data_IF_751893329527
#
_entry.id   IF_751893329527
#
_cell.length_a   1.000
_cell.length_b   1.000
_cell.length_c   1.000
_cell.angle_alpha   90.00
_cell.angle_beta   90.00
_cell.angle_gamma   90.00
#
_symmetry.space_group_name_H-M   'P 1'
#
loop_
_entity.id
_entity.type
_entity.pdbx_description
1 polymer ?
#
# COMPACT_ATOMS: atom_id res chain seq x y z
N UNK A 1 -2.53 -17.58 -0.39
CA UNK A 1 -4.33 -17.40 -0.15
C UNK A 1 -5.01 -18.34 -0.24
N UNK A 2 -4.75 -19.18 -1.27
CA UNK A 2 -5.83 -20.34 -1.46
C UNK A 2 -5.51 -21.72 -0.03
N UNK A 3 -4.56 -21.66 0.07
CA UNK A 3 -4.41 -21.88 1.76
C UNK A 3 -4.82 -21.91 2.89
N UNK A 4 -4.92 -20.61 3.22
CA UNK A 4 -5.44 -19.80 4.26
C UNK A 4 -6.65 -19.67 3.83
N UNK A 5 -7.43 -19.96 2.87
CA UNK A 5 -8.91 -19.76 2.66
C UNK A 5 -9.37 -21.41 3.28
N UNK A 6 -8.66 -22.13 2.72
CA UNK A 6 -9.23 -23.91 2.90
C UNK A 6 -8.34 -24.14 4.57
N UNK A 7 -7.78 -23.17 5.27
CA UNK A 7 -7.48 -23.85 6.65
C UNK A 7 -8.54 -22.85 7.24
N UNK A 8 -9.12 -22.11 6.86
CA UNK A 8 -10.21 -20.95 7.57
C UNK A 8 -9.47 -19.58 8.10
N UNK A 9 -8.30 -19.58 7.83
CA UNK A 9 -7.92 -18.39 8.55
C UNK A 9 -8.72 -16.98 8.10
N UNK A 10 -9.67 -16.88 7.45
CA UNK A 10 -10.17 -15.54 6.97
C UNK A 10 -11.14 -15.49 7.78
N UNK A 11 -11.75 -16.22 8.78
CA UNK A 11 -13.08 -16.49 9.90
C UNK A 11 -12.95 -15.73 10.90
N UNK A 12 -13.40 -15.43 11.59
CA UNK A 12 -13.07 -15.68 13.55
C UNK A 12 -12.77 -16.85 13.82
N UNK A 13 -11.94 -16.56 14.73
CA UNK A 13 -11.56 -18.21 15.13
C UNK A 13 -12.47 -18.07 16.50
N UNK A 14 -12.95 -19.16 17.00
CA UNK A 14 -13.87 -19.70 18.28
C UNK A 14 -12.68 -20.16 18.84
N UNK A 15 -12.01 -20.12 20.19
CA UNK A 15 -11.66 -20.93 21.47
C UNK A 15 -10.00 -21.41 20.83
N UNK A 16 -9.97 -20.27 20.96
CA UNK A 16 -8.17 -20.24 20.30
C UNK A 16 -7.26 -19.71 21.24
N UNK A 17 -5.63 -20.22 21.90
CA UNK A 17 -5.34 -19.56 23.00
C UNK A 17 -5.06 -18.29 22.17
N UNK A 18 -4.92 -17.27 22.94
CA UNK A 18 -4.63 -15.73 22.38
C UNK A 18 -3.47 -15.92 21.70
N UNK A 19 -2.38 -16.11 22.19
CA UNK A 19 -0.98 -16.57 21.47
C UNK A 19 -1.45 -17.44 19.83
N UNK A 20 -1.60 -18.13 19.60
CA UNK A 20 -2.15 -19.20 18.73
C UNK A 20 -3.00 -17.99 17.38
N UNK A 21 -4.02 -17.18 18.14
CA UNK A 21 -5.00 -16.54 17.31
C UNK A 21 -4.23 -14.87 17.02
N UNK A 22 -3.45 -14.61 17.49
CA UNK A 22 -2.86 -13.70 16.91
C UNK A 22 -1.63 -14.01 15.84
N UNK A 23 -0.75 -14.96 16.11
CA UNK A 23 0.11 -16.11 15.14
C UNK A 23 -0.87 -16.08 13.78
N UNK A 24 -1.87 -16.67 14.03
CA UNK A 24 -2.86 -17.24 12.99
C UNK A 24 -3.44 -15.83 12.15
N UNK A 25 -3.82 -14.67 12.94
CA UNK A 25 -4.43 -12.99 12.46
C UNK A 25 -3.00 -12.68 11.65
N UNK A 26 -1.52 -12.57 12.15
CA UNK A 26 -0.63 -12.47 11.61
C UNK A 26 -0.25 -12.99 10.29
N UNK A 27 -0.48 -14.16 10.00
CA UNK A 27 -0.35 -14.79 8.69
C UNK A 27 -1.49 -14.50 7.74
N UNK A 28 -2.49 -14.39 7.72
CA UNK A 28 -3.49 -14.34 7.22
C UNK A 28 -3.55 -13.08 6.32
N UNK A 29 -3.47 -12.14 7.53
CA UNK A 29 -2.87 -10.59 6.92
C UNK A 29 -1.85 -10.40 5.96
N UNK A 30 -0.83 -11.06 6.60
CA UNK A 30 0.55 -10.80 5.69
C UNK A 30 0.41 -11.56 4.21
N UNK A 31 -0.31 -12.66 4.36
CA UNK A 31 -0.89 -13.24 2.98
C UNK A 31 -2.09 -12.49 2.37
N UNK A 32 -3.11 -11.80 3.18
CA UNK A 32 -3.29 -11.16 1.97
C UNK A 32 -3.03 -9.37 1.72
N UNK A 33 -1.86 -8.71 2.19
CA UNK A 33 -1.73 -8.33 1.71
C UNK A 33 -0.45 -8.38 0.46
N UNK A 34 0.26 -9.50 0.46
CA UNK A 34 0.96 -10.12 -0.70
C UNK A 34 -0.06 -10.40 -1.70
N UNK A 35 -1.12 -11.13 -1.58
CA UNK A 35 -2.11 -11.58 -2.63
C UNK A 35 -2.25 -10.15 -3.09
N UNK A 36 -2.88 -9.05 -2.84
CA UNK A 36 -3.72 -7.78 -2.82
C UNK A 36 -2.79 -7.46 -3.91
N UNK A 37 -1.10 -7.00 -3.38
CA UNK A 37 0.05 -6.71 -3.93
C UNK A 37 0.31 -6.84 -5.30
N UNK A 38 0.69 -8.66 -5.56
CA UNK A 38 0.54 -9.47 -7.03
C UNK A 38 -0.78 -9.16 -7.64
N UNK A 39 -1.91 -9.21 -7.30
CA UNK A 39 -3.27 -9.44 -7.86
C UNK A 39 -2.91 -8.33 -8.68
N UNK A 40 -2.99 -7.04 -7.44
CA UNK A 40 -2.29 -5.42 -8.87
C UNK A 40 -2.15 -5.73 -9.30
N UNK A 41 -0.40 -5.62 -9.23
CA UNK A 41 0.41 -5.64 -10.24
C UNK A 41 0.34 -6.62 -11.77
N UNK A 42 -0.12 -7.63 -11.63
CA UNK A 42 -0.83 -8.79 -12.47
C UNK A 42 -2.39 -8.17 -13.09
N UNK A 43 -2.96 -6.99 -12.78
CA UNK A 43 -3.89 -6.79 -13.25
C UNK A 43 -5.32 -8.34 -12.69
N UNK A 44 -4.90 -8.85 -11.93
CA UNK A 44 -5.76 -9.85 -11.60
C UNK A 44 -7.03 -9.18 -10.35
N UNK A 45 -8.06 -9.90 -10.44
CA UNK A 45 -9.24 -10.32 -9.53
C UNK A 45 -8.45 -10.76 -8.14
N UNK A 46 -8.71 -10.32 -7.34
CA UNK A 46 -8.52 -10.70 -6.06
C UNK A 46 -9.48 -12.22 -5.10
N UNK A 47 -8.37 -12.68 -4.86
CA UNK A 47 -8.82 -14.24 -4.73
C UNK A 47 -9.98 -14.48 -4.13
N UNK A 48 -10.19 -13.81 -3.13
CA UNK A 48 -11.46 -13.29 -1.99
C UNK A 48 -12.16 -11.97 -1.46
N UNK A 49 -13.45 -12.05 -1.20
CA UNK A 49 -13.43 -10.50 -1.50
C UNK A 49 -13.62 -10.11 0.13
N UNK A 50 -13.31 -8.89 0.30
CA UNK A 50 -13.34 -7.95 2.18
C UNK A 50 -14.38 -8.75 2.86
N UNK A 51 -15.74 -9.29 2.13
CA UNK A 51 -16.68 -8.90 2.59
C UNK A 51 -16.95 -10.64 2.98
N UNK A 52 -16.11 -11.34 2.38
CA UNK A 52 -15.49 -12.75 2.99
C UNK A 52 -14.48 -12.73 4.32
N UNK A 53 -14.41 -11.91 4.86
CA UNK A 53 -12.95 -11.76 5.84
C UNK A 53 -13.80 -11.28 7.06
N UNK A 54 -14.02 -12.43 7.69
CA UNK A 54 -14.58 -12.30 9.13
C UNK A 54 -13.18 -12.04 10.50
N UNK A 55 -11.84 -12.04 10.10
CA UNK A 55 -11.19 -12.49 11.18
C UNK A 55 -10.44 -10.94 11.51
N UNK A 56 -10.29 -10.55 12.12
CA UNK A 56 -9.60 -9.13 12.61
C UNK A 56 -8.40 -9.07 12.59
N UNK A 57 -7.78 -7.86 12.45
CA UNK A 57 -6.65 -7.20 12.13
C UNK A 57 -5.98 -7.54 13.40
N UNK A 58 -4.30 -7.64 13.10
CA UNK A 58 -4.01 -8.46 14.55
C UNK A 58 -3.51 -7.16 15.50
N UNK A 59 -3.75 -7.17 16.65
CA UNK A 59 -3.12 -6.54 17.64
C UNK A 59 -1.97 -5.95 17.70
N UNK A 60 -1.77 -4.67 18.27
CA UNK A 60 -0.57 -4.28 17.65
C UNK A 60 0.07 -3.63 19.36
N UNK A 61 1.01 -5.18 19.19
CA UNK A 61 1.34 -5.96 20.37
C UNK A 61 3.00 -6.03 20.07
N UNK A 62 3.76 -6.06 21.06
CA UNK A 62 5.40 -6.49 20.39
C UNK A 62 5.42 -7.85 20.26
N UNK A 63 6.42 -8.51 19.61
CA UNK A 63 6.47 -10.30 19.66
C UNK A 63 6.91 -11.32 20.56
N UNK A 64 7.31 -10.81 21.44
CA UNK A 64 8.50 -11.08 22.73
C UNK A 64 7.23 -11.49 24.00
N UNK A 65 5.78 -11.99 23.35
CA UNK A 65 5.44 -12.40 24.47
C UNK A 65 5.11 -14.25 24.84
N UNK A 66 5.32 -14.21 26.17
CA UNK A 66 5.70 -15.90 25.97
C UNK A 66 4.27 -16.86 26.85
N UNK A 67 3.53 -16.11 26.99
CA UNK A 67 2.56 -16.37 28.28
C UNK A 67 1.03 -16.02 27.24
N UNK A 68 -0.21 -16.47 27.11
CA UNK A 68 -1.74 -15.84 26.58
C UNK A 68 -2.09 -15.01 27.65
N UNK A 69 -1.81 -14.99 28.79
CA UNK A 69 -2.09 -13.75 30.01
C UNK A 69 -1.32 -12.57 29.46
N UNK A 70 -0.11 -12.58 29.32
CA UNK A 70 0.25 -11.42 29.15
C UNK A 70 -0.03 -10.95 27.57
N UNK A 71 -0.01 -11.95 26.78
CA UNK A 71 -0.83 -11.28 25.10
C UNK A 71 -2.30 -10.90 25.78
N UNK A 72 -2.93 -11.11 26.39
CA UNK A 72 -4.00 -10.45 26.37
C UNK A 72 -4.46 -9.01 27.51
N UNK A 73 -3.20 -8.80 28.34
CA UNK A 73 -3.04 -7.91 29.22
C UNK A 73 -2.53 -6.94 28.26
N UNK A 74 -1.94 -7.47 27.04
CA UNK A 74 -1.05 -6.07 26.34
C UNK A 74 -1.53 -5.58 25.54
N UNK A 75 -2.66 -6.85 24.93
CA UNK A 75 -3.72 -6.48 24.18
C UNK A 75 -4.77 -5.10 24.74
N UNK A 76 -5.69 -5.84 25.84
CA UNK A 76 -5.91 -4.57 26.92
C UNK A 76 -5.47 -3.08 26.71
N UNK A 77 -4.31 -3.30 26.87
CA UNK A 77 -3.34 -1.97 26.99
C UNK A 77 -3.10 -1.09 25.52
N UNK A 78 -3.26 -2.12 24.34
CA UNK A 78 -3.01 -1.45 23.15
C UNK A 78 -3.98 -0.80 22.69
N UNK A 79 -5.02 -1.26 23.17
CA UNK A 79 -6.85 -0.98 23.09
C UNK A 79 -6.94 0.53 23.59
N UNK A 80 -6.00 0.78 25.32
CA UNK A 80 -6.57 1.91 25.42
C UNK A 80 -5.28 2.87 25.17
N UNK A 81 -4.40 2.54 24.64
CA UNK A 81 -3.41 3.29 24.39
C UNK A 81 -2.73 2.89 22.72
N UNK A 82 -4.07 3.54 21.67
CA UNK A 82 -4.06 3.43 20.55
C UNK A 82 -2.87 3.58 19.77
N UNK A 83 -2.64 4.98 20.39
CA UNK A 83 -0.86 5.51 19.55
C UNK A 83 0.70 4.98 19.98
N UNK A 84 0.45 3.78 20.42
CA UNK A 84 1.62 3.15 21.05
C UNK A 84 2.30 2.79 19.66
N UNK A 85 3.64 2.57 19.08
CA UNK A 85 4.30 2.25 18.46
C UNK A 85 5.17 1.27 18.48
N UNK A 86 4.74 -0.07 18.01
CA UNK A 86 5.21 -1.81 17.85
C UNK A 86 5.71 -1.61 16.59
N UNK A 87 6.76 -2.59 16.60
CA UNK A 87 7.29 -3.47 15.54
C UNK A 87 6.44 -3.76 14.45
N UNK A 88 4.80 -4.11 14.57
CA UNK A 88 3.70 -4.74 14.01
C UNK A 88 2.90 -3.16 13.26
N UNK A 89 2.85 -1.70 13.98
CA UNK A 89 2.67 -0.79 13.74
C UNK A 89 2.50 -0.52 11.88
N UNK A 90 3.50 -0.35 11.61
CA UNK A 90 3.95 -0.38 10.10
C UNK A 90 3.42 -1.69 8.96
N UNK A 91 3.07 -2.78 9.48
CA UNK A 91 2.46 -3.75 8.99
C UNK A 91 1.18 -3.59 8.94
N UNK A 92 0.46 -3.13 10.14
CA UNK A 92 -1.09 -3.36 10.80
C UNK A 92 -1.73 -2.12 9.62
N UNK A 93 -0.69 -0.79 9.67
CA UNK A 93 -1.25 0.13 8.58
C UNK A 93 -1.33 -0.15 7.46
N UNK A 94 -0.17 -0.80 6.76
CA UNK A 94 -0.17 -1.35 5.44
C UNK A 94 -1.03 -2.22 4.97
N UNK A 95 -2.07 -3.18 5.86
CA UNK A 95 -3.09 -4.18 5.77
C UNK A 95 -4.17 -3.02 5.66
N UNK A 96 -4.52 -2.10 6.57
CA UNK A 96 -5.57 -1.04 6.06
C UNK A 96 -5.80 -0.17 4.87
N UNK A 97 -4.22 -0.31 3.94
CA UNK A 97 -4.43 0.68 2.61
C UNK A 97 -4.37 -0.16 1.99
N UNK A 98 -4.41 -2.09 2.10
CA UNK A 98 -4.60 -2.91 1.15
C UNK A 98 -6.25 -3.18 0.93
N UNK A 99 -6.95 -2.76 2.23
CA UNK A 99 -8.57 -2.80 2.26
C UNK A 99 -8.75 -1.57 1.14
N UNK A 100 -8.48 -0.41 1.65
CA UNK A 100 -8.80 0.82 1.00
C UNK A 100 -8.43 0.30 -1.22
N UNK A 101 -6.85 -0.02 -1.02
CA UNK A 101 -7.06 -0.57 -2.40
C UNK A 101 -8.11 -1.44 -3.17
N UNK A 102 -8.32 -2.74 -2.07
CA UNK A 102 -9.14 -3.29 -2.65
C UNK A 102 -11.05 -2.72 -2.99
N UNK A 103 -11.21 -2.04 -2.22
CA UNK A 103 -12.27 -0.93 -2.60
C UNK A 103 -11.85 0.00 -3.76
N UNK A 104 -10.85 0.58 -3.97
CA UNK A 104 -10.53 1.33 -5.31
C UNK A 104 -10.61 0.23 -6.48
N UNK A 105 -10.25 -1.16 -6.67
CA UNK A 105 -9.84 -2.04 -7.42
C UNK A 105 -11.48 -2.37 -8.05
N UNK A 106 -12.39 -2.78 -6.88
CA UNK A 106 -13.77 -2.71 -7.10
C UNK A 106 -14.81 -2.10 -7.42
N UNK A 107 -14.53 -0.53 -7.38
CA UNK A 107 -15.43 0.93 -7.45
C UNK A 107 -14.42 1.17 -9.09
N UNK A 108 -13.27 0.87 -9.23
CA UNK A 108 -12.76 2.57 -10.24
C UNK A 108 -12.19 1.24 -11.43
N UNK A 109 -11.24 0.54 -11.02
CA UNK A 109 -10.63 -0.82 -12.01
C UNK A 109 -11.69 -1.81 -12.60
N UNK A 110 -13.27 -1.72 -12.81
CA UNK A 110 -14.31 -2.63 -12.82
C UNK A 110 -13.97 -2.76 -14.85
N UNK A 111 -14.55 -3.87 -14.62
CA UNK A 111 -14.57 -4.14 -16.52
C UNK A 111 -16.02 -4.39 -16.61
N UNK A 112 -17.06 -4.54 -15.70
CA UNK A 112 -18.36 -4.81 -15.98
C UNK A 112 -19.11 -3.20 -16.63
N UNK A 113 -18.77 -2.05 -15.95
CA UNK A 113 -18.98 -1.02 -16.52
C UNK A 113 -17.76 0.10 -17.15
N UNK A 114 -18.07 0.93 -17.71
CA UNK A 114 -17.60 2.22 -18.36
C UNK A 114 -17.07 3.02 -17.17
N UNK A 115 -16.28 3.79 -16.87
CA UNK A 115 -15.35 4.48 -15.92
C UNK A 115 -16.30 5.75 -15.86
N UNK A 116 -16.96 6.70 -16.49
CA UNK A 116 -18.22 7.91 -16.62
C UNK A 116 -19.45 6.97 -15.66
N UNK A 117 -19.47 5.70 -15.81
CA UNK A 117 -20.41 5.54 -15.39
C UNK A 117 -19.98 5.06 -13.34
N UNK A 118 -18.94 5.74 -12.92
CA UNK A 118 -18.76 5.73 -11.32
C UNK A 118 -19.12 7.49 -11.47
N UNK A 119 -19.52 7.18 -10.05
CA UNK A 119 -20.74 8.30 -9.35
C UNK A 119 -19.52 9.51 -8.61
N UNK A 120 -19.04 10.43 -9.16
CA UNK A 120 -17.57 11.16 -8.79
C UNK A 120 -17.82 11.55 -7.23
N UNK A 121 -18.76 11.01 -6.59
CA UNK A 121 -18.79 11.06 -4.99
C UNK A 121 -18.09 9.91 -4.24
N UNK A 122 -18.34 8.81 -4.84
CA UNK A 122 -17.42 7.54 -4.96
C UNK A 122 -15.84 7.52 -4.89
N UNK A 123 -15.48 8.38 -5.62
CA UNK A 123 -13.88 8.67 -5.89
C UNK A 123 -13.70 9.78 -4.77
N UNK A 124 -14.25 10.26 -4.70
CA UNK A 124 -13.85 11.42 -3.28
C UNK A 124 -14.09 11.04 -2.02
N UNK A 125 -14.92 9.61 -1.88
CA UNK A 125 -15.34 8.93 -0.54
C UNK A 125 -13.48 7.83 -0.55
N UNK A 126 -13.21 7.20 -1.34
CA UNK A 126 -12.05 6.59 -1.48
C UNK A 126 -10.93 7.58 -1.84
N UNK A 127 -10.82 8.64 -1.73
CA UNK A 127 -9.56 10.01 -2.48
C UNK A 127 -9.69 10.10 -0.47
N UNK A 128 -10.76 10.61 0.09
CA UNK A 128 -10.66 10.89 1.58
C UNK A 128 -9.86 9.87 2.81
N UNK A 129 -11.13 8.30 2.02
CA UNK A 129 -10.08 7.90 3.18
C UNK A 129 -8.74 7.29 3.02
N UNK A 130 -7.93 7.80 1.64
CA UNK A 130 -6.26 7.44 1.88
C UNK A 130 -6.08 8.88 2.34
N UNK A 131 -6.63 9.48 2.42
CA UNK A 131 -5.97 10.98 3.32
C UNK A 131 -5.66 10.74 4.20
N UNK A 132 -6.92 10.46 5.08
CA UNK A 132 -7.31 9.55 6.55
C UNK A 132 -6.38 8.81 7.06
N UNK A 133 -5.88 7.88 6.17
CA UNK A 133 -4.72 6.98 6.34
C UNK A 133 -3.75 7.69 6.18
N UNK A 134 -3.01 8.38 5.17
CA UNK A 134 -2.09 9.01 4.68
C UNK A 134 -1.24 10.07 6.22
N UNK A 135 -2.65 10.51 7.01
CA UNK A 135 -2.53 11.13 8.07
C UNK A 135 -2.50 10.42 9.71
N UNK A 136 -2.42 9.02 9.03
CA UNK A 136 -2.34 7.98 10.42
C UNK A 136 -0.68 7.47 10.18
N UNK A 137 -0.32 7.45 9.36
CA UNK A 137 1.28 7.20 9.43
C UNK A 137 1.85 7.45 10.68
N UNK A 138 2.52 6.39 11.30
CA UNK A 138 3.28 6.93 12.70
C UNK A 138 4.30 7.67 12.80
N UNK A 139 4.84 8.31 12.82
CA UNK A 139 5.91 9.18 13.31
C UNK A 139 6.63 8.14 14.28
N UNK A 140 7.89 7.80 13.95
CA UNK A 140 8.68 7.41 14.35
C UNK A 140 10.12 7.70 14.32
N UNK A 141 10.55 8.20 16.22
CA UNK A 141 11.59 9.10 16.18
C UNK A 141 12.55 8.21 15.94
N UNK A 142 13.31 8.96 15.32
CA UNK A 142 14.56 8.02 15.14
C UNK A 142 15.67 7.32 15.65
N UNK A 143 14.93 5.85 16.13
CA UNK A 143 16.01 5.17 17.21
C UNK A 143 16.94 5.11 16.04
N UNK A 144 18.12 4.10 16.67
CA UNK A 144 19.45 3.65 16.48
C UNK A 144 19.47 2.63 14.97
N UNK A 145 18.44 2.24 15.01
CA UNK A 145 17.76 0.67 14.13
C UNK A 145 16.98 1.29 13.09
N UNK A 146 17.64 0.80 11.83
CA UNK A 146 17.35 1.61 10.42
C UNK A 146 16.58 0.35 10.46
N UNK A 147 15.00 -0.43 10.57
CA UNK A 147 14.30 -0.60 10.47
C UNK A 147 13.59 -0.39 8.62
N UNK A 148 13.54 -0.67 7.40
CA UNK A 148 13.14 -0.14 6.22
C UNK A 148 11.78 -0.24 6.35
N UNK A 149 11.27 -1.03 6.62
CA UNK A 149 9.70 -0.24 7.02
C UNK A 149 8.93 0.17 8.38
N UNK A 150 9.65 0.80 9.10
CA UNK A 150 9.84 1.72 9.96
C UNK A 150 9.52 3.39 9.47
N UNK A 151 10.10 3.56 8.01
CA UNK A 151 10.21 4.46 7.03
C UNK A 151 9.00 5.61 7.04
N UNK A 152 8.47 5.96 6.95
CA UNK A 152 8.02 7.34 6.17
C UNK A 152 7.55 6.65 4.86
N UNK A 153 8.88 6.78 4.43
CA UNK A 153 9.08 6.74 2.75
C UNK A 153 8.28 5.31 1.72
N UNK A 154 8.66 4.24 2.88
CA UNK A 154 7.93 3.10 2.45
C UNK A 154 6.15 3.36 2.52
N UNK A 155 5.73 3.75 3.41
CA UNK A 155 4.22 4.09 3.77
C UNK A 155 3.95 5.48 2.46
N UNK A 156 4.69 6.06 2.36
CA UNK A 156 4.52 7.13 0.77
C UNK A 156 4.52 6.53 -0.45
N UNK A 157 5.75 5.81 -0.31
CA UNK A 157 5.76 5.23 -1.51
C UNK A 157 4.21 4.51 -1.87
N UNK A 158 3.71 3.72 -1.17
CA UNK A 158 2.27 3.00 -1.11
C UNK A 158 0.86 4.09 -1.23
N UNK A 159 0.98 4.96 -0.54
CA UNK A 159 0.60 6.61 -0.89
C UNK A 159 0.09 6.51 -1.96
N UNK A 160 1.29 7.10 -2.87
CA UNK A 160 1.25 7.30 -3.97
C UNK A 160 0.84 6.46 -5.39
N UNK A 161 1.12 5.29 -4.83
CA UNK A 161 0.74 3.71 -5.90
C UNK A 161 -0.78 3.75 -5.48
N UNK A 162 -1.46 3.99 -4.63
CA UNK A 162 -2.71 3.67 -4.23
C UNK A 162 -3.43 4.90 -5.21
N UNK A 163 -2.94 6.56 -5.00
CA UNK A 163 -3.00 7.75 -5.78
C UNK A 163 -3.03 7.39 -7.27
N UNK A 164 -2.50 7.04 -7.81
CA UNK A 164 -2.00 6.26 -9.00
C UNK A 164 -3.29 5.39 -9.62
N UNK A 165 -3.38 4.46 -9.11
CA UNK A 165 -4.37 2.94 -9.08
C UNK A 165 -5.86 4.15 -9.24
N UNK A 166 -6.42 4.90 -8.58
CA UNK A 166 -7.48 5.80 -7.86
C UNK A 166 -8.03 6.47 -9.57
N UNK A 167 -6.56 7.06 -9.53
CA UNK A 167 -6.61 8.25 -11.52
C UNK A 167 -6.62 7.38 -11.98
N UNK A 168 -5.73 6.06 -12.40
CA UNK A 168 -5.55 5.54 -13.73
C UNK A 168 -6.91 4.98 -14.83
N UNK A 169 -7.92 4.96 -13.78
CA UNK A 169 -9.04 4.26 -14.82
C UNK A 169 -9.20 5.39 -16.02
N UNK A 170 -9.37 6.96 -14.96
CA UNK A 170 -9.97 7.86 -15.47
C UNK A 170 -8.80 8.57 -16.72
N UNK A 171 -7.56 8.46 -16.40
CA UNK A 171 -6.78 8.99 -17.30
C UNK A 171 -7.09 9.41 -18.77
N UNK A 172 -7.62 8.24 -19.35
CA UNK A 172 -7.86 8.71 -20.55
C UNK A 172 -8.68 10.10 -21.22
N UNK A 173 -9.74 10.46 -19.90
CA UNK A 173 -10.76 11.08 -20.20
C UNK A 173 -10.56 12.47 -19.04
N UNK A 174 -9.66 12.22 -18.53
CA UNK A 174 -9.01 13.12 -17.56
C UNK A 174 -8.57 14.73 -18.00
N UNK A 175 -9.21 16.19 -18.18
CA UNK A 175 -8.17 17.19 -18.69
C UNK A 175 -7.07 17.59 -18.13
N UNK A 176 -6.32 17.89 -19.05
CA UNK A 176 -5.00 18.34 -18.42
C UNK A 176 -4.76 18.92 -17.08
N UNK A 177 -5.18 20.21 -17.11
CA UNK A 177 -5.24 21.27 -16.11
C UNK A 177 -6.18 20.45 -14.98
N UNK A 178 -6.57 20.75 -13.45
CA UNK A 178 -4.92 20.51 -12.72
C UNK A 178 -4.90 19.02 -12.72
N UNK A 179 -5.75 17.85 -13.04
CA UNK A 179 -5.58 16.51 -12.44
C UNK A 179 -4.13 15.84 -13.00
N UNK A 180 -3.60 16.35 -14.49
CA UNK A 180 -2.33 15.83 -14.82
C UNK A 180 -1.14 15.94 -14.23
N UNK A 181 -1.24 17.48 -13.19
CA UNK A 181 -0.34 17.59 -12.31
C UNK A 181 0.12 16.90 -11.08
N UNK A 182 -1.34 16.58 -10.85
CA UNK A 182 -0.90 15.64 -9.07
C UNK A 182 -0.74 14.22 -9.89
N UNK A 183 -1.17 13.80 -10.74
CA UNK A 183 -0.58 12.16 -10.84
C UNK A 183 1.16 12.33 -11.17
N UNK A 184 1.10 13.35 -12.16
CA UNK A 184 2.42 13.35 -12.03
C UNK A 184 3.25 13.14 -11.19
N UNK A 185 2.66 14.56 -10.19
CA UNK A 185 3.53 14.50 -8.81
C UNK A 185 3.37 12.88 -8.23
N UNK A 186 2.23 12.32 -7.57
CA UNK A 186 2.35 11.26 -7.37
C UNK A 186 3.57 10.27 -7.78
N UNK A 187 3.50 9.70 -9.36
CA UNK A 187 4.06 9.29 -9.70
C UNK A 187 5.68 9.51 -10.07
N UNK A 188 5.91 11.24 -9.48
CA UNK A 188 7.73 11.52 -9.62
C UNK A 188 8.32 10.95 -8.35
N UNK A 189 6.96 11.02 -7.14
CA UNK A 189 7.46 10.76 -5.82
C UNK A 189 7.44 9.34 -5.36
N UNK A 190 6.73 8.25 -6.35
CA UNK A 190 7.11 6.98 -6.37
C UNK A 190 8.41 6.62 -6.69
N UNK A 191 9.17 7.02 -7.69
CA UNK A 191 9.99 7.06 -8.43
C UNK A 191 11.35 7.69 -7.56
N UNK A 192 10.75 9.06 -6.91
CA UNK A 192 12.13 9.14 -6.09
C UNK A 192 12.70 9.07 -4.70
N UNK A 193 11.15 7.92 -3.72
CA UNK A 193 11.26 7.90 -2.75
C UNK A 193 11.61 6.57 -2.99
N UNK A 194 11.46 5.75 -3.91
CA UNK A 194 11.85 4.25 -4.42
C UNK A 194 13.65 3.97 -4.46
N UNK A 195 14.24 5.23 -5.05
CA UNK A 195 14.99 5.59 -5.33
C UNK A 195 16.09 5.91 -3.83
N UNK A 196 15.40 6.79 -3.03
CA UNK A 196 16.06 7.46 -1.74
C UNK A 196 16.16 6.24 -1.02
N UNK A 197 14.94 5.28 -1.24
CA UNK A 197 14.88 4.09 -0.06
C UNK A 197 16.24 3.02 -0.58
N UNK A 198 16.47 3.17 -1.81
CA UNK A 198 17.38 2.52 -2.24
C UNK A 198 18.85 2.39 -1.96
N UNK A 199 18.97 3.89 -2.49
CA UNK A 199 20.68 4.55 -1.54
C UNK A 199 20.69 4.95 -0.47
N UNK A 200 19.43 4.49 0.46
CA UNK A 200 20.01 4.55 2.06
C UNK A 200 19.48 2.95 2.80
N UNK A 201 20.02 1.91 1.87
CA UNK A 201 19.50 0.56 2.26
C UNK A 201 20.43 -0.16 1.58
N UNK A 202 21.16 -1.43 2.34
CA UNK A 202 21.64 -2.74 1.88
C UNK A 202 20.92 -4.10 1.79
N UNK A 203 19.31 -3.82 2.35
CA UNK A 203 18.84 -5.05 2.73
C UNK A 203 17.64 -5.04 1.54
N UNK A 204 16.83 -3.89 0.97
CA UNK A 204 15.38 -3.93 0.25
C UNK A 204 16.21 -4.51 -1.13
N UNK A 205 15.53 -6.03 -0.71
CA UNK A 205 15.96 -6.87 -2.46
C UNK A 205 15.23 -6.10 -3.31
N UNK A 206 15.42 -5.87 -4.81
CA UNK A 206 14.67 -5.94 -5.88
C UNK A 206 13.34 -6.84 -5.75
N UNK A 207 12.05 -6.23 -5.70
CA UNK A 207 10.96 -7.08 -6.20
C UNK A 207 10.66 -6.55 -7.10
N UNK A 208 9.79 -7.59 -7.76
CA UNK A 208 8.90 -7.44 -9.19
C UNK A 208 7.96 -6.61 -9.06
N UNK A 209 7.20 -6.36 -7.63
CA UNK A 209 6.68 -5.33 -7.26
C UNK A 209 7.09 -3.80 -7.62
N UNK A 210 8.22 -3.44 -6.78
CA UNK A 210 9.11 -2.18 -7.02
C UNK A 210 9.14 -1.91 -8.28
N UNK A 211 9.91 -3.31 -9.09
CA UNK A 211 9.47 -2.87 -10.96
C UNK A 211 8.71 -2.34 -11.48
N UNK A 212 7.68 -3.17 -11.43
CA UNK A 212 6.41 -2.67 -11.56
C UNK A 212 5.74 -1.10 -11.49
N UNK A 213 5.92 -0.86 -9.73
CA UNK A 213 5.61 0.05 -9.42
C UNK A 213 6.53 1.07 -10.10
N UNK A 214 7.90 1.43 -10.14
CA UNK A 214 8.68 2.37 -11.14
C UNK A 214 8.10 2.53 -12.63
N UNK A 215 7.94 1.44 -13.10
CA UNK A 215 7.06 1.13 -14.86
C UNK A 215 6.01 2.01 -14.82
N UNK A 216 5.21 1.34 -13.92
CA UNK A 216 3.43 2.22 -14.49
C UNK A 216 3.89 4.05 -14.02
N UNK A 217 4.76 4.13 -13.30
CA UNK A 217 4.96 5.43 -12.71
C UNK A 217 5.38 6.32 -13.89
N UNK A 218 6.57 5.72 -14.22
CA UNK A 218 7.55 6.01 -15.89
C UNK A 218 5.93 6.51 -17.21
N UNK A 219 5.18 5.66 -17.04
CA UNK A 219 4.67 5.54 -18.17
C UNK A 219 3.23 6.81 -18.06
N UNK A 220 2.90 6.71 -16.85
CA UNK A 220 2.11 8.12 -16.26
C UNK A 220 3.06 8.85 -16.76
N UNK A 221 4.40 9.26 -16.22
CA UNK A 221 5.04 10.60 -16.41
C UNK A 221 4.91 10.92 -18.10
N UNK A 222 5.62 9.71 -18.98
CA UNK A 222 5.43 9.90 -20.17
C UNK A 222 4.16 10.53 -21.21
N UNK A 223 2.83 9.64 -20.15
CA UNK A 223 1.97 9.26 -20.81
C UNK A 223 1.16 11.31 -20.56
N UNK A 224 0.83 11.71 -19.98
CA UNK A 224 0.77 13.23 -19.49
C UNK A 224 1.28 14.29 -20.14
N UNK A 225 2.72 13.98 -20.26
CA UNK A 225 4.01 14.63 -20.68
C UNK A 225 3.73 14.81 -22.48
N UNK A 226 3.56 13.83 -22.85
CA UNK A 226 2.96 13.50 -24.13
C UNK A 226 1.24 14.81 -24.82
N UNK A 227 0.70 14.83 -23.72
CA UNK A 227 -0.37 15.24 -23.68
C UNK A 227 -0.42 16.86 -23.18
N UNK A 228 0.56 17.14 -22.79
CA UNK A 228 0.60 18.47 -22.09
C UNK A 228 2.43 18.54 -21.41
N UNK A 229 2.70 19.04 -22.48
CA UNK A 229 3.87 19.52 -22.62
C UNK A 229 4.52 20.19 -21.56
N UNK A 230 3.26 21.51 -21.23
CA UNK A 230 3.45 22.51 -20.50
C UNK A 230 3.86 21.50 -19.10
N UNK A 231 3.68 20.46 -18.43
CA UNK A 231 3.98 19.74 -17.39
C UNK A 231 5.41 20.15 -17.06
N UNK A 232 6.59 19.98 -17.62
CA UNK A 232 7.72 19.94 -18.12
C UNK A 232 8.37 20.99 -16.89
N UNK A 233 9.20 20.44 -16.03
CA UNK A 233 9.95 21.12 -15.17
C UNK A 233 10.75 20.45 -14.76
N UNK A 234 11.99 20.91 -14.02
CA UNK A 234 12.99 20.65 -13.17
C UNK A 234 12.59 18.95 -12.05
N UNK A 235 11.40 19.41 -11.63
CA UNK A 235 11.26 18.66 -10.75
C UNK A 235 10.82 17.33 -11.63
N UNK A 236 10.00 17.24 -12.85
CA UNK A 236 9.71 16.61 -13.42
C UNK A 236 10.57 16.02 -14.23
N UNK A 237 11.83 16.46 -14.60
CA UNK A 237 13.12 15.65 -15.51
C UNK A 237 13.92 14.87 -14.20
N UNK A 238 13.67 15.41 -13.30
CA UNK A 238 14.07 15.00 -11.98
C UNK A 238 13.52 13.48 -11.25
N UNK A 239 12.80 13.32 -11.51
CA UNK A 239 11.24 12.19 -11.27
C UNK A 239 11.88 11.47 -12.24
N UNK A 240 11.87 11.86 -13.46
CA UNK A 240 12.50 10.86 -14.81
C UNK A 240 13.10 9.91 -15.05
N UNK A 241 14.40 10.87 -14.29
CA UNK A 241 15.40 10.42 -13.74
C UNK A 241 15.68 8.87 -13.12
N UNK A 242 15.05 9.69 -12.27
CA UNK A 242 15.36 8.18 -11.13
C UNK A 242 14.11 7.15 -11.01
N UNK A 243 13.13 7.49 -11.98
CA UNK A 243 12.45 6.27 -12.59
C UNK A 243 13.50 5.66 -13.78
N UNK A 244 14.40 6.21 -14.72
CA UNK A 244 15.07 5.24 -14.77
C UNK A 244 16.53 4.93 -14.61
N UNK A 245 16.73 5.21 -13.54
CA UNK A 245 18.08 4.63 -12.22
C UNK A 245 17.46 3.51 -11.89
N UNK A 246 16.08 3.55 -11.49
CA UNK A 246 15.69 2.54 -10.34
C UNK A 246 15.62 1.24 -11.33
N UNK A 247 14.76 1.85 -12.56
CA UNK A 247 14.87 0.48 -13.89
C UNK A 247 15.57 0.18 -14.41
N UNK A 248 17.18 0.64 -14.65
CA UNK A 248 18.10 0.22 -14.58
C UNK A 248 19.13 -0.38 -13.54
N UNK A 249 18.77 -0.40 -12.57
CA UNK A 249 19.36 -0.93 -11.69
C UNK A 249 18.60 -2.69 -11.01
N UNK A 250 17.49 -2.49 -11.60
CA UNK A 250 16.61 -3.25 -11.26
C UNK A 250 16.66 -4.55 -12.47
N UNK A 251 17.41 -3.59 -13.53
CA UNK A 251 17.46 -4.89 -14.74
C UNK A 251 19.25 -5.60 -14.52
N UNK A 252 19.89 -4.97 -13.92
CA UNK A 252 21.35 -5.56 -14.02
C UNK A 252 21.55 -6.41 -12.94
N UNK A 253 20.65 -7.14 -12.37
CA UNK A 253 20.66 -8.36 -11.17
C UNK A 253 19.85 -9.32 -11.68
#
# INVERSE_FOLDING_TARGET
MRYCIDNGLHRQATNLPPSLDERRKRIFWTAYMLERSVARAMGRPHSISDRDIGVALPANIDEELDTDEAILATIAESNRCPLRITALTPAIHIFRLQQIDSKISHTVCRVDKNVSAIKPHKVARLRQALEEWKAGIPETVPENKPHPYLTTDYHMIQYHKTIILLTLPFLPTLTPEPTFHEIVHSAGQVCSLSKRLHDQQTYISFTLLSLHANFVAGLVMVYCFCLDSPIFSPKFSSSVRACSTMLYIISER
#
